data_IF_420749778589
#
_entry.id   IF_420749778589
#
_cell.length_a   1.000
_cell.length_b   1.000
_cell.length_c   1.000
_cell.angle_alpha   90.00
_cell.angle_beta   90.00
_cell.angle_gamma   90.00
#
_symmetry.space_group_name_H-M   'P 1'
#
loop_
_entity.id
_entity.type
_entity.pdbx_description
1 polymer ?
#
# COMPACT_ATOMS: atom_id res chain seq x y z
N UNK A 1 81.44 38.04 23.31
CA UNK A 1 80.99 36.88 22.56
C UNK A 1 80.12 36.42 23.56
N UNK A 2 78.82 36.26 22.78
CA UNK A 2 77.60 35.99 23.04
C UNK A 2 77.40 34.38 22.20
N UNK A 3 76.84 33.50 23.16
CA UNK A 3 76.17 32.19 22.79
C UNK A 3 74.71 32.51 22.74
N UNK A 4 74.00 32.28 21.37
CA UNK A 4 72.81 32.40 20.97
C UNK A 4 72.77 31.10 21.10
N UNK A 5 71.77 30.30 22.08
CA UNK A 5 71.10 28.96 22.49
C UNK A 5 69.80 28.80 21.01
N UNK A 6 69.40 28.30 20.03
CA UNK A 6 68.56 27.82 19.38
C UNK A 6 67.59 26.95 19.80
N UNK A 7 66.15 27.13 20.58
CA UNK A 7 65.54 26.23 21.26
C UNK A 7 64.53 26.08 20.03
N UNK A 8 64.37 24.66 19.78
CA UNK A 8 63.63 24.16 18.43
C UNK A 8 62.47 23.74 19.35
N UNK A 9 61.25 24.17 18.48
CA UNK A 9 60.03 23.77 18.86
C UNK A 9 59.84 22.18 18.82
N UNK A 10 59.32 20.86 19.64
CA UNK A 10 58.55 19.82 19.21
C UNK A 10 57.20 19.93 18.77
N UNK A 11 57.13 19.81 17.71
CA UNK A 11 55.57 19.55 17.47
C UNK A 11 54.85 18.19 17.85
N UNK A 12 54.14 18.02 18.39
CA UNK A 12 53.02 17.28 18.75
C UNK A 12 52.05 16.65 17.70
N UNK A 13 52.24 15.98 17.01
CA UNK A 13 51.33 15.77 16.16
C UNK A 13 50.47 14.59 16.93
N UNK A 14 49.35 15.42 17.51
CA UNK A 14 47.95 14.61 17.93
C UNK A 14 47.18 13.47 17.10
N UNK A 15 47.40 12.75 16.92
CA UNK A 15 46.94 11.72 16.02
C UNK A 15 45.35 12.23 16.68
N UNK A 16 44.31 12.18 15.63
CA UNK A 16 42.55 12.50 16.32
C UNK A 16 42.36 10.96 16.12
N UNK A 17 42.66 10.32 17.08
CA UNK A 17 41.44 9.06 17.15
C UNK A 17 39.96 9.35 16.72
N UNK A 18 39.77 9.69 15.39
CA UNK A 18 38.17 9.60 15.31
C UNK A 18 37.88 7.88 15.49
N UNK A 19 36.41 8.23 16.73
CA UNK A 19 35.87 7.01 17.11
C UNK A 19 35.36 6.19 16.02
N UNK A 20 35.54 5.15 15.28
CA UNK A 20 34.77 4.59 14.49
C UNK A 20 33.62 3.74 14.89
N UNK A 21 32.75 4.10 14.48
CA UNK A 21 30.97 4.40 15.01
C UNK A 21 30.94 3.01 14.56
N UNK A 22 30.90 2.26 15.71
CA UNK A 22 30.55 0.61 15.32
C UNK A 22 29.22 1.06 14.79
N UNK A 23 28.94 0.71 13.69
CA UNK A 23 27.58 1.13 12.74
C UNK A 23 26.68 -0.46 13.14
N UNK A 24 26.11 -0.47 14.84
CA UNK A 24 25.39 -1.78 15.38
C UNK A 24 24.35 -2.08 14.09
N UNK A 25 24.11 -3.50 13.96
CA UNK A 25 23.25 -4.20 12.50
C UNK A 25 21.99 -4.00 13.50
N UNK A 26 21.01 -3.58 12.31
CA UNK A 26 19.98 -3.53 12.63
C UNK A 26 19.16 -4.75 13.22
N UNK A 27 18.48 -5.06 14.21
CA UNK A 27 17.55 -6.52 14.79
C UNK A 27 17.39 -7.09 13.91
N UNK A 28 16.80 -8.07 13.58
CA UNK A 28 16.46 -9.30 12.63
C UNK A 28 15.48 -9.66 13.69
N UNK A 29 15.18 -10.01 14.60
CA UNK A 29 14.23 -10.41 15.09
C UNK A 29 14.26 -10.11 16.68
N UNK A 30 12.85 -10.11 17.54
CA UNK A 30 12.88 -9.44 18.88
C UNK A 30 11.11 -9.60 19.49
N UNK A 31 11.15 -9.47 21.16
CA UNK A 31 9.56 -10.09 21.62
C UNK A 31 9.78 -8.57 21.54
N UNK A 32 8.41 -7.88 21.34
CA UNK A 32 7.79 -6.65 21.54
C UNK A 32 7.25 -6.96 23.43
N UNK A 33 7.73 -5.90 24.08
CA UNK A 33 7.70 -6.13 25.31
C UNK A 33 6.51 -5.68 25.60
N UNK A 34 5.60 -4.79 25.36
CA UNK A 34 4.26 -4.35 25.56
C UNK A 34 3.68 -5.94 25.38
N UNK A 35 3.73 -6.04 24.33
CA UNK A 35 2.86 -7.43 23.97
C UNK A 35 3.10 -9.24 24.23
N UNK A 36 4.35 -9.13 24.11
CA UNK A 36 4.99 -10.38 24.30
C UNK A 36 4.65 -10.94 22.80
N UNK A 37 4.57 -10.64 21.71
CA UNK A 37 4.50 -11.15 20.33
C UNK A 37 6.11 -11.26 19.88
N UNK A 38 6.25 -11.74 19.03
CA UNK A 38 7.86 -11.77 18.25
C UNK A 38 7.43 -11.07 17.40
N UNK A 39 8.54 -10.36 16.70
CA UNK A 39 8.86 -9.74 15.31
C UNK A 39 9.82 -9.66 15.00
N UNK A 40 9.57 -10.57 13.51
CA UNK A 40 10.93 -10.34 12.90
C UNK A 40 11.23 -9.35 11.58
N UNK A 41 12.14 -8.87 11.28
CA UNK A 41 12.51 -7.94 10.16
C UNK A 41 12.75 -9.03 8.85
N UNK A 42 11.76 -8.83 7.94
CA UNK A 42 11.52 -10.07 6.51
C UNK A 42 12.59 -9.42 5.19
N UNK A 43 12.61 -8.21 5.49
CA UNK A 43 13.76 -7.40 4.57
C UNK A 43 15.27 -6.82 5.15
N UNK A 44 16.21 -7.23 4.17
CA UNK A 44 17.31 -6.23 4.46
C UNK A 44 17.54 -4.92 3.13
N UNK A 45 16.57 -4.75 2.57
CA UNK A 45 17.02 -3.60 1.54
C UNK A 45 16.10 -2.18 2.45
N UNK A 46 17.16 -1.67 2.73
CA UNK A 46 16.63 -0.13 2.69
C UNK A 46 15.57 0.49 1.92
N UNK A 47 14.51 1.02 2.36
CA UNK A 47 13.51 1.43 1.78
C UNK A 47 12.49 0.57 1.07
N UNK A 48 12.60 -0.76 1.44
CA UNK A 48 11.59 -1.68 0.83
C UNK A 48 10.07 -1.68 1.46
N UNK A 49 8.77 -2.50 0.57
CA UNK A 49 7.79 -2.12 1.20
C UNK A 49 7.01 -2.84 0.35
N UNK A 50 6.13 -3.73 1.39
CA UNK A 50 4.79 -4.59 1.20
C UNK A 50 3.93 -3.63 0.37
N UNK A 51 3.33 -4.56 -0.81
CA UNK A 51 1.99 -3.62 -1.26
C UNK A 51 0.77 -2.69 -0.58
N UNK A 52 0.13 -2.11 -1.08
CA UNK A 52 -0.53 -1.73 -0.22
C UNK A 52 -1.65 -2.94 -0.07
N UNK A 53 -2.87 -2.43 1.57
CA UNK A 53 -3.44 -3.97 1.98
C UNK A 53 -4.20 -4.83 1.07
N UNK A 54 -4.89 -3.99 0.37
CA UNK A 54 -6.28 -5.00 -0.22
C UNK A 54 -5.10 -5.63 -1.74
N UNK A 55 -4.08 -5.38 -2.48
CA UNK A 55 -3.31 -5.92 -3.31
C UNK A 55 -2.92 -7.71 -3.09
N UNK A 56 -3.27 -8.36 -3.72
CA UNK A 56 -2.44 -9.69 -3.86
C UNK A 56 -0.67 -9.40 -3.52
N UNK A 57 -0.53 -9.79 -2.78
CA UNK A 57 1.19 -9.90 -2.91
C UNK A 57 1.59 -11.30 -2.95
N UNK A 58 0.59 -12.29 -2.82
CA UNK A 58 0.93 -14.43 -2.66
C UNK A 58 0.91 -14.91 -3.75
N UNK A 59 2.06 -15.59 -4.39
CA UNK A 59 1.75 -16.37 -5.25
C UNK A 59 0.85 -17.48 -4.78
N UNK A 60 0.27 -17.74 -5.82
CA UNK A 60 -1.09 -18.95 -5.47
C UNK A 60 -1.02 -20.75 -4.67
N UNK A 61 0.46 -21.07 -4.85
CA UNK A 61 1.15 -21.57 -3.75
C UNK A 61 1.33 -21.11 -2.38
N UNK A 62 1.19 -20.03 -2.43
CA UNK A 62 1.44 -19.34 -0.72
C UNK A 62 2.89 -19.25 -0.15
N UNK A 63 4.15 -19.61 -1.25
CA UNK A 63 4.96 -19.69 -0.54
C UNK A 63 5.81 -18.65 -0.57
N UNK A 64 5.83 -18.03 -1.58
CA UNK A 64 6.51 -16.45 -1.90
C UNK A 64 5.35 -15.39 -1.48
N UNK A 65 5.77 -14.32 -1.10
CA UNK A 65 5.51 -12.43 -1.32
C UNK A 65 6.29 -11.94 -2.13
N UNK A 66 5.37 -11.38 -3.09
CA UNK A 66 5.73 -10.08 -3.70
C UNK A 66 6.25 -8.56 -3.14
N UNK A 67 7.27 -8.31 -2.67
CA UNK A 67 7.68 -6.87 -2.48
C UNK A 67 8.28 -5.67 -2.91
N UNK A 68 7.93 -4.36 -2.74
CA UNK A 68 9.19 -3.58 -3.30
C UNK A 68 10.69 -3.28 -2.68
N UNK A 69 11.16 -2.59 -3.28
CA UNK A 69 12.31 -2.03 -3.07
C UNK A 69 12.89 -0.84 -3.98
N UNK A 70 14.07 -0.33 -3.70
CA UNK A 70 14.32 0.64 -4.35
C UNK A 70 15.08 0.20 -5.80
N UNK A 71 15.64 -1.10 -5.68
CA UNK A 71 16.63 -1.58 -6.59
C UNK A 71 15.16 -2.72 -7.54
N UNK A 72 13.89 -2.68 -7.03
CA UNK A 72 12.77 -3.27 -8.15
C UNK A 72 12.38 -4.19 -7.11
N UNK A 73 11.44 -4.90 -8.38
CA UNK A 73 10.92 -5.90 -7.25
C UNK A 73 11.76 -7.52 -6.89
N UNK A 74 11.45 -7.71 -5.67
CA UNK A 74 11.59 -8.22 -4.46
C UNK A 74 10.51 -9.97 -4.46
N UNK A 75 10.97 -10.77 -4.24
CA UNK A 75 10.61 -12.52 -3.66
C UNK A 75 11.12 -12.58 -2.43
N UNK A 76 9.96 -12.69 -1.78
CA UNK A 76 10.14 -13.37 -0.17
C UNK A 76 9.77 -14.88 0.34
N UNK A 77 10.65 -15.66 0.01
CA UNK A 77 9.99 -16.89 0.79
C UNK A 77 9.88 -17.40 1.86
N UNK A 78 8.11 -17.39 2.35
CA UNK A 78 8.00 -17.59 3.27
C UNK A 78 8.36 -18.01 4.80
N UNK A 79 9.26 -19.66 3.89
CA UNK A 79 9.41 -20.67 4.98
C UNK A 79 10.95 -20.20 5.31
N UNK A 80 11.53 -19.75 4.70
CA UNK A 80 13.00 -19.22 4.77
C UNK A 80 13.21 -18.23 5.05
N UNK A 81 12.81 -17.01 4.85
CA UNK A 81 12.56 -15.63 5.12
C UNK A 81 13.90 -15.16 3.93
N UNK A 82 14.08 -15.77 2.99
CA UNK A 82 15.11 -15.57 1.93
C UNK A 82 14.48 -14.37 0.84
N UNK A 83 15.44 -13.46 0.63
CA UNK A 83 14.74 -12.33 -0.38
C UNK A 83 15.87 -12.60 -1.72
N UNK A 84 14.80 -12.11 -2.69
CA UNK A 84 15.64 -12.28 -4.15
C UNK A 84 14.67 -11.08 -4.97
N UNK A 85 16.05 -10.32 -5.53
CA UNK A 85 15.30 -9.21 -6.66
C UNK A 85 14.89 -10.64 -8.08
N UNK A 86 13.90 -9.95 -8.32
CA UNK A 86 12.58 -10.77 -9.46
C UNK A 86 12.51 -10.04 -10.66
N UNK A 87 12.78 -8.61 -10.14
CA UNK A 87 12.61 -7.72 -11.66
C UNK A 87 13.48 -6.39 -11.48
N UNK A 88 14.66 -6.34 -11.92
CA UNK A 88 15.15 -4.83 -11.57
C UNK A 88 14.76 -3.53 -11.92
N UNK A 89 14.53 -2.59 -10.75
CA UNK A 89 14.80 -1.02 -11.50
C UNK A 89 15.41 -0.60 -12.85
N UNK A 90 14.99 -0.37 -14.03
CA UNK A 90 16.14 0.29 -14.99
C UNK A 90 16.70 1.65 -14.28
N UNK A 91 17.92 1.78 -14.37
CA UNK A 91 18.79 2.97 -14.01
C UNK A 91 18.04 4.42 -14.59
N UNK A 92 17.73 5.34 -13.90
CA UNK A 92 16.98 6.54 -14.59
C UNK A 92 18.04 7.10 -15.62
N UNK A 93 17.17 7.67 -16.85
CA UNK A 93 17.99 8.34 -17.88
C UNK A 93 18.62 9.22 -17.30
N UNK A 94 20.13 9.24 -18.23
CA UNK A 94 21.24 10.07 -17.45
C UNK A 94 20.93 11.99 -17.44
N UNK A 95 20.09 12.15 -18.12
CA UNK A 95 19.48 13.51 -18.47
C UNK A 95 18.28 13.97 -16.95
N UNK A 96 17.76 12.01 -16.23
CA UNK A 96 16.91 12.87 -15.57
C UNK A 96 17.65 13.57 -13.76
N UNK A 97 16.59 14.63 -13.64
CA UNK A 97 16.71 14.89 -12.35
C UNK A 97 16.66 14.15 -11.38
N UNK A 98 18.33 13.86 -10.47
CA UNK A 98 18.21 13.25 -9.28
C UNK A 98 17.20 13.47 -8.57
N UNK A 99 15.92 13.09 -8.33
CA UNK A 99 14.93 13.26 -7.40
C UNK A 99 14.08 11.68 -7.55
N UNK A 100 13.54 11.79 -6.47
CA UNK A 100 12.61 10.50 -6.35
C UNK A 100 11.45 10.38 -7.42
N UNK A 101 10.78 11.86 -7.93
CA UNK A 101 10.37 11.62 -9.26
C UNK A 101 10.35 11.17 -10.20
N UNK A 102 12.34 10.91 -10.71
CA UNK A 102 12.41 10.57 -11.81
C UNK A 102 12.42 9.11 -11.83
N UNK A 103 12.57 8.48 -10.27
CA UNK A 103 12.48 7.14 -10.01
C UNK A 103 11.37 6.73 -10.18
N UNK A 104 10.03 6.96 -9.96
CA UNK A 104 8.89 7.32 -9.99
C UNK A 104 8.04 7.26 -11.61
N UNK A 105 8.96 8.13 -12.28
CA UNK A 105 7.96 8.10 -13.53
C UNK A 105 9.34 6.63 -14.60
N UNK A 106 10.50 6.59 -14.30
CA UNK A 106 10.73 5.92 -15.13
C UNK A 106 10.62 4.09 -14.57
N UNK A 107 10.53 4.15 -13.41
CA UNK A 107 10.37 2.50 -12.54
C UNK A 107 9.62 2.18 -13.21
N UNK A 108 9.34 0.96 -12.46
CA UNK A 108 8.81 -0.39 -12.39
C UNK A 108 7.36 -0.11 -11.19
N UNK A 109 6.11 0.00 -12.10
CA UNK A 109 5.02 0.10 -11.23
C UNK A 109 4.62 -1.18 -11.16
N UNK A 110 4.38 -1.63 -9.76
CA UNK A 110 3.89 -2.90 -9.40
C UNK A 110 2.23 -3.01 -9.67
N UNK A 111 1.49 -4.35 -10.05
CA UNK A 111 0.48 -3.78 -10.02
C UNK A 111 -0.54 -5.20 -9.21
N UNK A 112 0.34 -6.30 -9.43
CA UNK A 112 -0.60 -7.22 -8.54
C UNK A 112 0.36 -8.55 -8.59
N UNK A 113 0.22 -9.65 -7.83
CA UNK A 113 0.48 -11.01 -7.83
C UNK A 113 -0.40 -11.70 -8.37
N UNK A 114 -0.06 -12.78 -9.46
CA UNK A 114 -1.35 -13.31 -10.37
C UNK A 114 -2.16 -14.27 -9.40
N UNK A 115 -3.38 -14.68 -9.55
CA UNK A 115 -3.58 -15.68 -8.51
C UNK A 115 -4.00 -17.15 -9.44
N UNK A 116 -3.71 -17.26 -10.17
CA UNK A 116 -3.39 -18.22 -11.37
C UNK A 116 -2.20 -18.80 -11.74
N UNK A 117 -1.27 -17.90 -12.04
CA UNK A 117 -0.04 -18.42 -12.65
C UNK A 117 0.86 -17.89 -11.03
N UNK A 118 2.75 -18.27 -11.01
CA UNK A 118 3.50 -17.62 -10.16
C UNK A 118 4.15 -16.62 -10.73
N UNK A 119 3.24 -15.37 -11.43
CA UNK A 119 3.50 -14.08 -11.99
C UNK A 119 3.64 -13.02 -11.10
N UNK A 120 4.25 -12.15 -11.31
CA UNK A 120 3.94 -10.57 -10.55
C UNK A 120 3.96 -9.91 -11.77
N UNK A 121 2.73 -8.89 -11.74
CA UNK A 121 2.51 -8.25 -12.84
C UNK A 121 2.74 -6.83 -12.48
N UNK A 122 3.42 -6.02 -13.59
CA UNK A 122 3.75 -4.94 -13.57
C UNK A 122 3.63 -3.65 -15.07
N UNK A 123 3.71 -2.34 -14.97
CA UNK A 123 3.79 -2.07 -15.75
C UNK A 123 5.12 -0.59 -15.85
N UNK A 124 5.53 -0.58 -17.26
CA UNK A 124 6.68 0.50 -17.39
C UNK A 124 6.57 1.21 -17.86
N UNK A 125 6.98 2.78 -18.28
CA UNK A 125 6.65 3.74 -19.17
C UNK A 125 7.85 3.87 -20.11
N UNK A 126 7.19 4.07 -21.43
CA UNK A 126 8.37 3.92 -22.30
C UNK A 126 8.59 5.39 -22.33
N UNK A 127 9.92 5.74 -22.14
CA UNK A 127 10.72 7.33 -22.08
C UNK A 127 10.08 7.99 -23.69
N UNK A 128 10.31 7.74 -24.48
CA UNK A 128 10.27 8.30 -25.78
C UNK A 128 8.89 8.30 -26.11
N UNK A 129 7.86 7.14 -26.03
CA UNK A 129 6.48 6.80 -26.93
C UNK A 129 5.73 7.75 -25.39
N UNK A 130 6.37 7.79 -24.43
CA UNK A 130 5.57 7.87 -22.83
C UNK A 130 4.14 6.88 -22.62
N UNK A 131 4.30 5.87 -23.60
CA UNK A 131 3.27 4.59 -23.09
C UNK A 131 3.58 3.69 -22.36
N UNK A 132 2.97 3.25 -21.39
CA UNK A 132 2.58 2.25 -20.81
C UNK A 132 2.61 0.92 -21.35
N UNK A 133 3.50 -0.05 -21.19
CA UNK A 133 3.49 -1.24 -21.06
C UNK A 133 3.37 -2.42 -19.80
N UNK A 134 2.51 -3.63 -20.31
CA UNK A 134 2.48 -4.17 -18.95
C UNK A 134 3.28 -5.15 -19.22
N UNK A 135 3.90 -5.78 -18.24
CA UNK A 135 4.43 -7.06 -18.26
C UNK A 135 3.95 -8.05 -17.17
N UNK A 136 4.65 -9.13 -17.10
CA UNK A 136 4.80 -10.03 -16.41
C UNK A 136 5.58 -11.04 -16.05
N UNK A 137 6.11 -11.33 -15.05
CA UNK A 137 7.80 -11.88 -14.78
C UNK A 137 7.23 -13.41 -13.71
N UNK A 138 8.04 -14.20 -14.02
CA UNK A 138 7.75 -15.76 -12.91
C UNK A 138 8.24 -14.96 -11.54
N UNK A 139 7.39 -15.22 -10.91
CA UNK A 139 8.25 -15.16 -9.68
C UNK A 139 9.42 -15.72 -8.78
N UNK A 140 9.47 -17.04 -9.75
CA UNK A 140 10.64 -17.88 -9.23
C UNK A 140 11.80 -17.87 -10.35
N UNK A 141 11.58 -17.54 -11.25
CA UNK A 141 12.67 -17.39 -12.79
C UNK A 141 13.41 -16.41 -12.97
N UNK A 142 12.20 -15.41 -12.64
CA UNK A 142 12.75 -14.19 -13.02
C UNK A 142 12.28 -13.72 -14.83
N UNK A 143 11.91 -14.75 -15.21
CA UNK A 143 11.53 -14.37 -16.36
C UNK A 143 10.21 -13.44 -17.03
N UNK A 144 10.42 -12.23 -17.85
CA UNK A 144 9.60 -11.56 -18.15
C UNK A 144 9.08 -11.71 -19.53
N UNK A 145 7.57 -11.47 -19.35
CA UNK A 145 7.14 -11.59 -20.94
C UNK A 145 6.69 -10.05 -21.00
N UNK A 146 6.55 -9.67 -22.10
CA UNK A 146 5.78 -8.22 -22.45
C UNK A 146 4.08 -8.89 -22.45
N UNK A 147 3.19 -8.22 -21.98
CA UNK A 147 1.84 -8.43 -22.59
C UNK A 147 1.48 -7.56 -23.58
N UNK A 148 1.14 -6.43 -22.75
CA UNK A 148 0.58 -5.18 -23.80
C UNK A 148 0.62 -3.77 -23.53
N UNK A 149 0.41 -3.42 -24.50
CA UNK A 149 1.10 -1.52 -24.21
C UNK A 149 -0.41 -0.95 -24.78
N UNK A 150 -0.70 -0.11 -23.47
CA UNK A 150 -1.99 0.70 -23.07
C UNK A 150 -1.59 1.84 -23.70
N UNK A 151 -3.42 2.12 -24.18
CA UNK A 151 -3.73 3.45 -25.24
C UNK A 151 -2.57 4.12 -24.06
N UNK A 152 -2.64 5.65 -25.60
CA UNK A 152 -2.08 6.98 -24.73
C UNK A 152 -3.15 7.51 -23.21
N UNK A 153 -2.07 7.97 -22.12
CA UNK A 153 -2.89 8.34 -20.92
C UNK A 153 -3.80 7.27 -20.57
N UNK A 154 -3.78 6.01 -20.83
CA UNK A 154 -4.08 4.91 -19.87
C UNK A 154 -3.48 4.33 -18.94
N UNK A 155 -3.95 4.42 -17.76
CA UNK A 155 -3.50 3.36 -17.14
C UNK A 155 -4.25 2.01 -15.99
N UNK A 156 -3.24 1.34 -15.71
CA UNK A 156 -3.49 -0.10 -14.75
C UNK A 156 -3.86 0.11 -13.99
N UNK A 157 -4.71 -0.98 -12.98
CA UNK A 157 -4.70 -0.56 -11.68
C UNK A 157 -4.83 -2.48 -10.86
N UNK A 158 -5.33 -2.93 -11.36
CA UNK A 158 -4.81 -4.68 -11.48
C UNK A 158 -5.42 -5.76 -12.76
N UNK A 159 -5.30 -6.81 -12.29
CA UNK A 159 -5.71 -8.01 -13.15
C UNK A 159 -6.68 -8.60 -12.52
N UNK A 160 -7.27 -9.06 -13.69
CA UNK A 160 -8.55 -10.11 -12.89
C UNK A 160 -8.21 -11.85 -12.63
N UNK A 161 -8.58 -12.49 -11.76
CA UNK A 161 -8.35 -13.80 -11.14
C UNK A 161 -7.99 -14.87 -12.08
N UNK A 162 -8.41 -14.69 -13.42
CA UNK A 162 -7.81 -16.02 -14.63
C UNK A 162 -6.56 -15.41 -15.28
N UNK A 163 -6.50 -14.20 -15.08
CA UNK A 163 -5.14 -13.21 -15.74
C UNK A 163 -5.23 -12.84 -16.99
N UNK A 164 -6.55 -12.90 -17.54
CA UNK A 164 -6.87 -12.72 -19.02
C UNK A 164 -7.31 -11.25 -19.35
N UNK A 165 -7.74 -10.64 -18.25
CA UNK A 165 -8.11 -9.30 -18.21
C UNK A 165 -7.74 -8.05 -17.30
N UNK A 166 -7.21 -6.92 -17.62
CA UNK A 166 -6.41 -5.73 -16.90
C UNK A 166 -7.25 -4.68 -17.38
N UNK A 167 -7.54 -4.26 -16.08
CA UNK A 167 -8.59 -2.80 -15.66
C UNK A 167 -7.80 -1.48 -15.72
N UNK A 168 -8.21 -0.54 -15.21
CA UNK A 168 -7.73 0.98 -15.47
C UNK A 168 -8.74 1.94 -16.06
N UNK A 169 -8.36 2.96 -16.67
CA UNK A 169 -8.67 3.98 -16.47
C UNK A 169 -7.98 4.91 -17.26
N UNK A 170 -8.97 5.59 -18.33
CA UNK A 170 -7.83 6.56 -19.24
C UNK A 170 -8.40 8.09 -19.27
N UNK A 171 -7.89 9.10 -19.55
CA UNK A 171 -8.78 10.32 -19.59
C UNK A 171 -9.63 10.49 -21.23
N UNK A 172 -10.48 10.64 -20.81
CA UNK A 172 -11.56 10.97 -21.78
C UNK A 172 -11.84 12.22 -22.26
N UNK A 173 -10.87 13.45 -21.88
CA UNK A 173 -11.08 14.59 -22.86
C UNK A 173 -10.41 14.42 -24.07
N UNK A 174 -10.73 15.26 -24.95
CA UNK A 174 -10.35 15.05 -26.23
C UNK A 174 -8.61 15.04 -26.31
N UNK A 175 -8.19 14.23 -27.17
CA UNK A 175 -6.90 14.45 -28.17
C UNK A 175 -6.19 15.97 -28.73
N UNK A 176 -5.43 16.23 -27.35
CA UNK A 176 -4.70 18.21 -27.81
C UNK A 176 -5.68 18.65 -26.16
N UNK A 177 -5.90 18.39 -25.72
CA UNK A 177 -6.15 19.09 -24.19
C UNK A 177 -4.94 18.02 -23.12
N UNK A 178 -3.79 18.19 -23.04
CA UNK A 178 -2.70 17.77 -22.29
C UNK A 178 -3.14 18.49 -20.62
N UNK A 179 -4.76 17.54 -20.12
CA UNK A 179 -4.45 17.88 -18.29
C UNK A 179 -4.24 16.93 -18.38
N UNK A 180 -2.98 16.26 -18.10
CA UNK A 180 -2.12 15.45 -16.95
C UNK A 180 -3.41 15.49 -15.75
N UNK A 181 -4.22 14.42 -15.82
CA UNK A 181 -4.62 14.14 -13.91
C UNK A 181 -3.74 14.37 -13.28
N UNK A 182 -4.07 15.53 -12.58
CA UNK A 182 -3.45 15.95 -11.47
C UNK A 182 -2.27 17.62 -11.96
N UNK A 183 -2.72 17.92 -13.24
CA UNK A 183 -1.80 18.96 -13.40
C UNK A 183 -2.98 20.21 -13.99
N UNK A 184 -4.36 19.93 -13.63
CA UNK A 184 -5.01 21.13 -13.67
C UNK A 184 -4.51 22.22 -13.04
N UNK A 185 -3.76 22.50 -12.99
CA UNK A 185 -3.06 24.24 -12.33
C UNK A 185 -3.79 25.46 -13.13
N UNK A 186 -5.15 26.10 -12.95
CA UNK A 186 -5.78 27.25 -13.45
C UNK A 186 -4.25 27.93 -13.88
N UNK A 187 -3.95 28.36 -15.04
CA UNK A 187 -3.05 29.03 -15.73
C UNK A 187 -2.96 30.13 -14.71
N UNK A 188 -1.79 30.59 -14.11
CA UNK A 188 -1.69 32.19 -13.22
C UNK A 188 -2.25 33.05 -13.88
N UNK A 189 -3.29 33.56 -13.21
CA UNK A 189 -3.59 35.33 -14.18
C UNK A 189 -2.40 35.55 -14.80
N UNK A 190 -2.30 36.23 -16.41
CA UNK A 190 -1.10 36.89 -16.93
C UNK A 190 -0.28 37.99 -15.65
N UNK A 191 0.89 37.62 -15.46
CA UNK A 191 1.56 38.61 -14.73
C UNK A 191 1.21 39.86 -15.37
N UNK A 192 0.46 40.89 -14.50
CA UNK A 192 -0.15 42.02 -14.78
C UNK A 192 1.84 43.01 -14.71
N UNK A 193 1.85 43.35 -16.57
CA UNK A 193 3.11 43.84 -16.67
C UNK A 193 3.51 45.19 -15.64
N UNK A 194 4.48 45.08 -14.47
CA UNK A 194 5.16 46.03 -13.97
C UNK A 194 6.14 45.50 -12.85
N UNK A 195 6.99 45.43 -13.06
CA UNK A 195 8.07 45.31 -12.38
C UNK A 195 8.45 44.18 -11.67
N UNK A 196 10.34 43.69 -12.16
CA UNK A 196 10.86 42.37 -11.32
C UNK A 196 10.57 43.04 -10.27
N UNK A 197 9.92 42.19 -8.82
CA UNK A 197 10.79 41.69 -7.81
C UNK A 197 11.47 40.74 -7.85
N UNK A 198 12.83 40.94 -7.25
CA UNK A 198 13.54 40.24 -6.61
C UNK A 198 13.35 38.82 -6.15
N UNK A 199 13.70 37.67 -5.94
CA UNK A 199 13.25 36.33 -5.41
C UNK A 199 13.59 36.17 -4.26
N UNK A 200 12.59 36.95 -3.33
CA UNK A 200 12.78 37.15 -2.19
C UNK A 200 12.72 35.45 -1.90
N UNK A 201 13.70 34.14 -1.23
CA UNK A 201 13.77 33.01 -0.44
C UNK A 201 12.77 33.35 -0.05
N UNK A 202 11.48 32.43 0.13
CA UNK A 202 10.67 32.25 1.52
C UNK A 202 9.28 32.32 1.15
N UNK A 203 8.62 31.63 -0.20
CA UNK A 203 7.49 30.77 -0.16
C UNK A 203 7.27 29.84 -1.10
N UNK A 204 7.96 28.88 -0.75
CA UNK A 204 7.61 27.47 -0.31
C UNK A 204 5.81 27.09 -0.37
N UNK A 205 5.41 26.81 -1.83
CA UNK A 205 4.05 27.15 -1.82
C UNK A 205 3.94 25.58 -1.14
N UNK A 206 3.14 25.47 0.53
CA UNK A 206 2.81 24.26 0.61
C UNK A 206 2.56 23.66 -0.35
N UNK A 207 2.94 22.21 -0.38
CA UNK A 207 2.09 21.05 -0.82
C UNK A 207 0.60 21.26 -0.66
N UNK A 208 -0.25 21.36 -1.72
CA UNK A 208 -2.10 21.26 -1.18
C UNK A 208 -2.06 20.31 -0.64
N UNK A 209 -2.76 20.04 0.40
CA UNK A 209 -3.43 19.39 1.13
C UNK A 209 -4.29 18.20 1.05
N UNK A 210 -4.14 16.85 1.25
CA UNK A 210 -4.96 15.87 0.39
C UNK A 210 -6.48 15.99 0.17
N UNK A 211 -6.86 16.96 1.14
CA UNK A 211 -8.60 16.94 1.63
C UNK A 211 -8.92 18.25 0.14
N UNK A 212 -8.00 19.32 0.12
CA UNK A 212 -8.36 20.59 -0.74
C UNK A 212 -7.88 19.55 -1.81
N UNK A 213 -6.72 18.78 -2.40
CA UNK A 213 -6.67 18.20 -3.70
C UNK A 213 -7.64 17.61 -4.47
N UNK A 214 -8.88 16.84 -3.05
CA UNK A 214 -9.77 15.65 -2.95
C UNK A 214 -10.73 17.15 -3.77
N UNK A 215 -11.30 17.99 -3.25
CA UNK A 215 -12.51 19.26 -3.46
C UNK A 215 -12.25 19.63 -4.85
N UNK A 216 -11.10 19.96 -5.01
CA UNK A 216 -10.73 20.60 -6.60
C UNK A 216 -10.92 19.32 -7.12
N UNK A 217 -10.63 18.08 -7.39
CA UNK A 217 -10.90 17.15 -8.42
C UNK A 217 -12.07 16.58 -8.43
N UNK A 218 -12.78 16.65 -7.64
CA UNK A 218 -14.47 16.72 -7.26
C UNK A 218 -15.30 17.87 -8.32
N UNK A 219 -14.41 19.07 -7.98
CA UNK A 219 -15.31 20.47 -8.69
C UNK A 219 -14.63 20.30 -10.11
N UNK A 220 -13.52 19.93 -10.33
CA UNK A 220 -13.34 19.71 -11.72
C UNK A 220 -14.15 19.28 -13.01
N UNK A 221 -14.35 17.80 -12.42
CA UNK A 221 -15.78 16.96 -13.08
C UNK A 221 -14.74 16.44 -14.15
N UNK A 222 -13.55 15.77 -14.36
CA UNK A 222 -13.04 15.53 -15.45
C UNK A 222 -13.07 14.59 -16.01
N UNK A 223 -14.06 14.29 -17.18
CA UNK A 223 -14.28 13.09 -17.81
C UNK A 223 -13.28 11.86 -18.10
N UNK A 224 -13.38 11.23 -17.58
CA UNK A 224 -12.63 9.81 -17.77
C UNK A 224 -13.39 8.26 -17.47
N UNK A 225 -12.82 7.12 -18.21
CA UNK A 225 -13.53 5.88 -18.69
C UNK A 225 -12.92 4.73 -18.14
N UNK A 226 -13.67 4.18 -17.28
CA UNK A 226 -13.27 2.70 -16.64
C UNK A 226 -13.08 1.94 -17.53
N UNK A 227 -12.59 0.94 -17.65
CA UNK A 227 -12.00 0.16 -19.16
C UNK A 227 -11.39 -0.85 -18.67
N UNK A 228 -11.52 -2.67 -19.18
CA UNK A 228 -10.78 -3.47 -19.45
C UNK A 228 -9.53 -3.28 -20.82
N UNK A 229 -8.85 -4.26 -20.61
CA UNK A 229 -7.98 -4.32 -21.60
C UNK A 229 -7.53 -6.03 -21.74
N UNK A 230 -7.71 -6.80 -22.78
CA UNK A 230 -7.13 -8.43 -23.25
C UNK A 230 -6.03 -8.48 -23.28
N UNK A 231 -5.23 -9.01 -22.30
CA UNK A 231 -3.97 -8.73 -22.00
C UNK A 231 -2.91 -9.53 -23.10
N UNK A 232 -3.91 -10.66 -23.97
CA UNK A 232 -3.41 -11.07 -25.33
C UNK A 232 -3.31 -10.29 -25.88
N UNK A 233 -5.03 -9.72 -26.71
CA UNK A 233 -5.03 -9.36 -27.85
C UNK A 233 -4.85 -7.60 -27.49
N UNK A 234 -4.84 -6.66 -26.72
CA UNK A 234 -4.73 -5.50 -26.54
C UNK A 234 -6.10 -4.84 -26.71
N UNK A 235 -7.11 -5.65 -26.27
CA UNK A 235 -8.64 -5.24 -26.92
C UNK A 235 -8.90 -4.73 -26.00
N UNK A 236 -9.35 -3.35 -26.14
CA UNK A 236 -10.09 -2.28 -24.97
C UNK A 236 -11.36 -2.34 -24.71
N UNK A 237 -12.10 -2.66 -24.06
CA UNK A 237 -13.55 -2.30 -23.94
C UNK A 237 -13.86 -1.18 -22.71
N UNK A 238 -14.49 -0.33 -23.30
CA UNK A 238 -15.54 0.20 -22.19
C UNK A 238 -16.28 0.19 -20.80
N UNK A 239 -16.04 0.36 -19.93
CA UNK A 239 -16.80 -0.36 -19.22
C UNK A 239 -17.92 0.83 -19.00
N UNK A 240 -17.48 2.24 -18.20
CA UNK A 240 -18.15 3.08 -18.20
C UNK A 240 -17.56 4.63 -18.47
N UNK A 241 -18.92 5.57 -18.75
CA UNK A 241 -18.30 6.60 -18.37
C UNK A 241 -18.67 7.50 -17.75
N UNK A 242 -17.08 8.31 -16.82
CA UNK A 242 -17.71 8.94 -15.89
C UNK A 242 -16.66 10.58 -15.42
N UNK A 243 -17.64 11.31 -14.90
CA UNK A 243 -17.07 12.94 -14.22
C UNK A 243 -16.57 12.65 -13.10
N UNK A 244 -16.61 11.54 -12.32
CA UNK A 244 -15.83 11.26 -10.96
C UNK A 244 -14.31 10.64 -10.92
N UNK A 245 -13.73 10.84 -10.23
CA UNK A 245 -12.66 9.95 -10.06
C UNK A 245 -12.63 8.81 -9.66
N UNK A 246 -12.19 7.87 -10.67
CA UNK A 246 -12.58 6.56 -10.24
C UNK A 246 -10.90 5.83 -10.21
N UNK A 247 -11.01 5.39 -8.14
CA UNK A 247 -9.87 5.08 -8.11
C UNK A 247 -9.47 3.09 -7.43
N UNK A 248 -8.85 2.92 -6.72
CA UNK A 248 -9.15 1.27 -5.77
C UNK A 248 -9.98 0.37 -6.50
N UNK A 249 -9.18 0.30 -8.52
CA UNK A 249 -10.45 -0.57 -8.55
C UNK A 249 -9.65 -2.44 -8.27
N UNK A 250 -10.66 -3.42 -7.94
CA UNK A 250 -9.88 -4.64 -7.68
C UNK A 250 -10.55 -5.83 -8.06
N UNK A 251 -10.42 -6.28 -8.54
CA UNK A 251 -11.35 -7.56 -9.42
C UNK A 251 -11.81 -8.55 -8.28
N UNK A 252 -12.68 -9.41 -7.75
CA UNK A 252 -13.06 -10.46 -7.14
C UNK A 252 -11.67 -11.36 -7.20
N UNK A 253 -11.12 -11.69 -5.38
CA UNK A 253 -10.34 -12.55 -5.56
C UNK A 253 -10.56 -14.08 -6.79
N UNK A 254 -12.05 -14.34 -6.70
CA UNK A 254 -12.70 -15.69 -7.30
C UNK A 254 -13.48 -15.30 -8.68
N UNK A 255 -14.17 -14.64 -8.97
CA UNK A 255 -15.02 -14.16 -10.00
C UNK A 255 -14.23 -13.45 -10.70
N UNK A 256 -13.76 -13.79 -12.18
CA UNK A 256 -13.22 -13.04 -12.74
C UNK A 256 -13.94 -12.20 -13.68
N UNK A 257 -15.16 -11.89 -13.69
CA UNK A 257 -16.03 -11.25 -14.18
C UNK A 257 -16.03 -9.88 -13.39
N UNK A 258 -16.45 -9.81 -12.33
CA UNK A 258 -16.46 -8.88 -11.18
C UNK A 258 -15.19 -7.68 -10.70
N UNK A 259 -15.78 -6.36 -10.29
CA UNK A 259 -14.97 -5.83 -10.53
C UNK A 259 -15.31 -4.82 -9.23
N UNK A 260 -14.97 -4.25 -8.15
CA UNK A 260 -14.87 -3.51 -7.14
C UNK A 260 -14.20 -2.24 -7.64
N UNK A 261 -14.50 -1.00 -7.54
CA UNK A 261 -14.12 0.46 -7.51
C UNK A 261 -14.78 1.22 -6.78
N UNK A 262 -13.76 2.58 -7.10
CA UNK A 262 -14.26 3.41 -5.47
C UNK A 262 -14.64 5.22 -6.61
N UNK A 263 -15.46 5.75 -6.47
CA UNK A 263 -15.73 6.62 -6.65
C UNK A 263 -14.52 7.55 -5.67
N UNK A 264 -13.56 8.17 -6.00
CA UNK A 264 -12.82 9.22 -4.77
C UNK A 264 -13.29 10.49 -5.03
N UNK A 265 -12.86 11.41 -3.76
CA UNK A 265 -12.97 12.49 -3.51
C UNK A 265 -13.06 12.96 -2.07
N UNK A 266 -14.23 13.75 -1.53
CA UNK A 266 -13.83 14.21 -0.30
C UNK A 266 -14.91 12.94 0.33
N UNK A 267 -14.31 12.24 1.06
CA UNK A 267 -15.11 10.90 1.27
C UNK A 267 -17.07 11.33 2.03
N UNK A 268 -16.95 11.99 2.82
CA UNK A 268 -18.44 12.78 3.07
C UNK A 268 -18.88 13.40 2.07
N UNK A 269 -18.56 13.40 1.15
CA UNK A 269 -19.38 14.28 -0.33
C UNK A 269 -19.23 12.97 -1.27
N UNK A 270 -19.36 11.76 -1.26
CA UNK A 270 -18.80 10.83 -2.19
C UNK A 270 -19.64 9.45 -1.55
N UNK A 271 -20.10 8.87 -2.45
CA UNK A 271 -20.75 7.59 -2.30
C UNK A 271 -19.90 7.05 -3.00
N UNK A 272 -18.98 5.43 -2.30
CA UNK A 272 -17.28 5.53 -2.45
C UNK A 272 -17.84 4.15 -3.28
N UNK A 273 -18.06 3.07 -2.54
CA UNK A 273 -17.80 1.92 -2.77
C UNK A 273 -18.57 0.91 -3.67
N UNK A 274 -18.58 0.99 -5.10
CA UNK A 274 -19.33 0.56 -6.38
C UNK A 274 -18.54 -1.14 -6.62
N UNK A 275 -19.73 -1.76 -7.45
CA UNK A 275 -18.93 -2.78 -8.45
C UNK A 275 -19.88 -2.76 -9.85
N UNK A 276 -18.98 -3.43 -10.67
CA UNK A 276 -20.07 -3.84 -12.28
C UNK A 276 -18.99 -4.85 -12.73
N UNK A 277 -19.73 -5.36 -13.72
CA UNK A 277 -19.26 -6.78 -14.24
C UNK A 277 -18.25 -6.11 -14.96
N UNK A 278 -17.89 -6.56 -15.92
CA UNK A 278 -16.49 -6.73 -17.44
C UNK A 278 -17.29 -6.49 -18.21
N UNK A 279 -18.76 -6.68 -18.77
CA UNK A 279 -19.19 -6.25 -19.50
C UNK A 279 -20.28 -5.02 -19.57
N UNK A 280 -19.72 -4.38 -17.89
CA UNK A 280 -20.29 -3.38 -18.20
C UNK A 280 -22.15 -3.06 -17.16
N UNK A 281 -22.36 -4.42 -17.06
CA UNK A 281 -23.52 -4.42 -16.61
C UNK A 281 -23.80 -4.46 -15.34
N UNK A 282 -24.28 -4.47 -14.32
CA UNK A 282 -24.64 -4.77 -12.98
C UNK A 282 -23.79 -3.59 -12.10
N UNK A 283 -24.00 -2.19 -12.68
CA UNK A 283 -23.31 -1.31 -12.01
C UNK A 283 -23.82 -0.78 -10.84
N UNK A 284 -23.50 -0.93 -9.42
CA UNK A 284 -24.12 -0.77 -8.35
C UNK A 284 -23.76 -0.30 -7.26
N UNK A 285 -24.27 0.45 -6.33
CA UNK A 285 -23.66 1.14 -5.32
C UNK A 285 -23.82 0.06 -4.35
N UNK A 286 -22.13 0.05 -3.32
CA UNK A 286 -22.40 -1.09 -2.59
C UNK A 286 -22.84 -0.10 -1.07
N UNK A 287 -22.37 0.82 -0.53
CA UNK A 287 -22.91 1.68 0.43
C UNK A 287 -23.21 2.89 0.00
N UNK A 288 -24.50 3.29 0.54
CA UNK A 288 -25.05 4.67 0.10
C UNK A 288 -25.22 5.72 1.39
N UNK A 289 -24.13 6.74 1.70
CA UNK A 289 -24.30 7.26 2.81
C UNK A 289 -25.72 8.18 3.27
N UNK A 290 -26.25 7.85 4.47
CA UNK A 290 -27.76 7.81 4.99
C UNK A 290 -27.54 9.43 5.89
N UNK A 291 -26.01 9.92 6.38
CA UNK A 291 -26.01 10.88 7.27
C UNK A 291 -25.06 12.25 6.79
N UNK A 292 -25.21 13.16 7.01
CA UNK A 292 -24.13 14.18 7.21
C UNK A 292 -22.83 13.74 8.34
N UNK A 293 -21.71 13.79 6.95
CA UNK A 293 -19.86 12.82 7.70
C UNK A 293 -20.25 11.68 7.79
N UNK A 294 -21.06 11.16 7.69
CA UNK A 294 -20.48 9.88 7.25
C UNK A 294 -19.44 9.16 6.09
N UNK A 295 -18.55 8.69 6.59
CA UNK A 295 -17.89 8.14 5.51
C UNK A 295 -17.20 6.64 5.48
N UNK A 296 -17.39 6.03 4.15
CA UNK A 296 -17.42 4.28 4.09
C UNK A 296 -16.08 4.36 2.72
N UNK A 297 -15.21 3.38 2.93
CA UNK A 297 -13.95 3.57 2.39
C UNK A 297 -12.89 2.62 2.80
N UNK A 298 -11.67 2.56 2.28
CA UNK A 298 -10.37 1.40 2.32
C UNK A 298 -11.33 -0.27 2.07
N UNK A 299 -11.80 -0.13 1.13
CA UNK A 299 -12.08 -1.16 1.11
C UNK A 299 -11.55 -2.36 0.08
N UNK A 300 -11.95 -3.65 0.20
CA UNK A 300 -11.29 -4.64 0.32
C UNK A 300 -12.21 -6.09 0.19
N UNK A 301 -11.90 -7.14 -0.99
CA UNK A 301 -12.51 -8.14 -0.60
C UNK A 301 -11.92 -9.29 0.02
N UNK A 302 -13.33 -10.11 0.93
CA UNK A 302 -13.19 -11.24 1.48
C UNK A 302 -12.62 -12.26 0.61
N UNK A 303 -11.56 -13.19 1.09
CA UNK A 303 -10.73 -14.17 0.07
C UNK A 303 -11.60 -14.51 -0.49
N UNK A 304 -12.83 -15.41 -0.14
CA UNK A 304 -14.01 -16.04 -0.53
C UNK A 304 -14.75 -15.49 -1.96
N UNK A 305 -14.16 -14.11 -2.24
CA UNK A 305 -14.93 -13.35 -3.23
C UNK A 305 -16.16 -12.78 -2.74
N UNK A 306 -16.86 -13.40 -1.59
CA UNK A 306 -18.53 -12.74 -1.29
C UNK A 306 -18.99 -11.67 -0.68
N UNK A 307 -17.34 -11.52 0.29
CA UNK A 307 -18.01 -10.26 0.88
C UNK A 307 -16.85 -9.17 0.67
N UNK A 308 -17.52 -7.98 0.73
CA UNK A 308 -16.73 -6.29 0.22
C UNK A 308 -17.08 -5.66 1.89
N UNK A 309 -15.54 -5.32 2.72
CA UNK A 309 -15.32 -5.15 3.56
C UNK A 309 -15.12 -3.82 3.57
N UNK A 310 -15.48 -2.96 4.19
CA UNK A 310 -15.02 -1.51 4.10
C UNK A 310 -14.70 -0.83 5.62
N UNK A 311 -14.34 0.21 5.92
CA UNK A 311 -14.15 1.12 7.06
C UNK A 311 -15.68 1.82 7.01
N UNK A 312 -16.20 2.10 7.60
CA UNK A 312 -17.63 3.03 7.92
C UNK A 312 -17.36 3.71 9.40
N UNK A 313 -17.52 5.05 9.38
CA UNK A 313 -17.45 6.17 10.20
C UNK A 313 -18.73 6.69 9.95
N UNK A 314 -19.83 7.20 10.97
CA UNK A 314 -20.51 7.59 11.20
C UNK A 314 -21.29 8.59 12.60
N UNK A 315 -20.94 9.63 12.54
CA UNK A 315 -20.45 10.60 11.34
C UNK A 315 -18.56 10.57 12.14
N UNK A 316 -18.19 10.88 10.98
CA UNK A 316 -16.77 10.69 10.95
C UNK A 316 -15.92 11.17 12.17
N UNK A 317 -15.50 10.88 12.91
CA UNK A 317 -14.40 10.74 13.83
C UNK A 317 -14.61 10.62 14.99
N UNK A 318 -16.39 10.11 15.09
CA UNK A 318 -16.94 9.90 16.50
C UNK A 318 -16.91 7.96 16.59
N UNK A 319 -18.28 7.47 15.43
CA UNK A 319 -17.99 5.95 15.66
C UNK A 319 -17.43 4.97 14.60
N UNK A 320 -16.62 4.01 14.46
CA UNK A 320 -15.70 3.02 13.99
C UNK A 320 -16.67 1.71 13.82
N UNK A 321 -16.91 1.36 12.61
CA UNK A 321 -16.98 -0.06 12.09
C UNK A 321 -16.45 -0.70 11.33
N UNK A 322 -15.85 -1.83 11.13
CA UNK A 322 -15.67 -3.06 9.89
C UNK A 322 -16.86 -2.80 9.26
N UNK A 323 -17.61 -2.87 8.43
CA UNK A 323 -18.33 -3.03 7.98
C UNK A 323 -18.26 -3.84 6.39
N UNK A 324 -19.46 -5.47 6.84
CA UNK A 324 -19.34 -5.87 5.28
C UNK A 324 -20.48 -6.10 4.50
N UNK A 325 -20.89 -6.37 3.47
CA UNK A 325 -21.45 -6.93 2.44
C UNK A 325 -21.33 -7.84 1.99
N UNK A 326 -22.22 -8.74 2.08
CA UNK A 326 -22.21 -9.97 1.07
C UNK A 326 -22.93 -10.11 0.20
N UNK A 327 -22.53 -10.36 -0.83
CA UNK A 327 -23.29 -10.36 -2.39
C UNK A 327 -23.76 -11.55 -2.16
N UNK A 328 -23.76 -12.92 -2.07
CA UNK A 328 -24.95 -14.00 -2.49
C UNK A 328 -26.17 -13.39 -1.34
N UNK A 329 -25.66 -13.28 -0.16
CA UNK A 329 -27.12 -13.10 0.97
C UNK A 329 -27.69 -11.79 1.10
N UNK A 330 -26.87 -11.06 0.28
CA UNK A 330 -27.23 -9.23 0.40
C UNK A 330 -27.76 -8.85 1.88
N UNK A 331 -26.90 -9.58 2.69
CA UNK A 331 -26.62 -9.43 4.07
C UNK A 331 -25.55 -8.18 4.37
N UNK A 332 -25.86 -7.25 5.14
CA UNK A 332 -24.74 -6.18 6.24
C UNK A 332 -24.47 -7.31 7.63
N UNK A 333 -22.86 -6.57 7.99
CA UNK A 333 -22.53 -6.45 8.67
C UNK A 333 -21.98 -5.65 9.64
N UNK A 334 -21.76 -5.14 10.83
CA UNK A 334 -20.94 -4.50 11.31
C UNK A 334 -20.24 -4.94 12.54
N UNK A 335 -18.99 -4.56 12.60
CA UNK A 335 -18.35 -4.63 13.82
C UNK A 335 -17.55 -3.24 14.18
N UNK A 336 -18.77 -3.27 15.90
CA UNK A 336 -18.02 -2.03 16.32
C UNK A 336 -16.57 -2.03 16.79
N UNK A 337 -15.68 -0.62 16.86
CA UNK A 337 -14.61 -1.08 17.38
C UNK A 337 -14.85 0.07 18.54
N UNK A 338 -13.68 -0.34 19.11
CA UNK A 338 -13.51 0.95 20.75
C UNK A 338 -12.16 1.92 20.03
N UNK A 339 -12.24 2.99 20.43
CA UNK A 339 -11.87 4.22 19.61
C UNK A 339 -10.65 3.90 19.85
N UNK A 340 -8.94 3.21 20.77
CA UNK A 340 -7.84 3.27 20.72
C UNK A 340 -7.92 1.87 19.70
N UNK A 341 -8.58 1.38 19.19
CA UNK A 341 -8.51 -0.42 18.45
C UNK A 341 -8.64 0.31 16.35
N UNK A 342 -9.27 1.71 16.51
CA UNK A 342 -9.18 2.00 15.09
C UNK A 342 -7.95 1.84 13.97
N UNK A 343 -8.08 1.82 12.98
CA UNK A 343 -6.76 1.54 12.02
C UNK A 343 -7.48 2.07 10.58
N UNK A 344 -6.19 2.21 10.04
CA UNK A 344 -6.37 2.65 8.88
C UNK A 344 -6.82 1.94 7.70
N UNK A 345 -6.13 0.64 7.47
CA UNK A 345 -6.26 -0.85 6.78
C UNK A 345 -6.34 -1.79 7.67
N UNK A 346 -7.26 -3.26 6.80
CA UNK A 346 -7.49 -3.89 7.65
C UNK A 346 -7.19 -5.11 6.83
N UNK A 347 -6.98 -6.25 7.39
CA UNK A 347 -7.01 -7.27 6.48
C UNK A 347 -7.29 -8.71 7.37
N UNK A 348 -8.13 -9.92 6.55
CA UNK A 348 -8.81 -10.95 7.39
C UNK A 348 -8.30 -12.56 7.04
N UNK A 349 -8.09 -13.14 7.42
CA UNK A 349 -8.13 -14.99 7.45
C UNK A 349 -8.93 -15.64 6.47
N UNK A 350 -8.94 -16.53 5.86
CA UNK A 350 -9.47 -17.48 5.06
C UNK A 350 -10.57 -17.48 6.62
N UNK A 351 -11.83 -17.83 5.80
CA UNK A 351 -12.92 -17.90 6.63
C UNK A 351 -13.67 -17.05 7.18
N UNK A 352 -13.15 -15.62 7.74
CA UNK A 352 -13.14 -14.24 8.56
C UNK A 352 -12.91 -14.54 9.64
N UNK A 353 -12.16 -14.93 10.15
CA UNK A 353 -12.47 -15.79 11.63
C UNK A 353 -11.28 -15.08 12.51
N UNK A 354 -9.95 -14.60 11.57
CA UNK A 354 -9.26 -13.43 12.37
C UNK A 354 -9.51 -11.93 11.14
N UNK A 355 -9.24 -10.96 12.09
CA UNK A 355 -8.73 -9.61 11.00
C UNK A 355 -8.15 -8.75 11.91
N UNK A 356 -6.94 -8.04 11.19
CA UNK A 356 -5.83 -7.39 11.50
C UNK A 356 -5.73 -5.88 11.24
N UNK A 357 -5.40 -5.22 11.43
CA UNK A 357 -5.41 -3.37 11.67
C UNK A 357 -4.09 -3.00 11.76
N UNK A 358 -3.89 -2.11 11.27
CA UNK A 358 -2.61 -1.39 11.03
C UNK A 358 -2.21 -0.03 12.32
N UNK A 359 -3.41 0.09 12.89
CA UNK A 359 -3.56 1.17 13.89
C UNK A 359 -3.53 2.55 13.19
N UNK A 360 -3.22 3.51 13.58
CA UNK A 360 -2.80 5.07 13.31
C UNK A 360 -2.76 5.77 14.05
N UNK A 361 -1.82 7.16 14.17
CA UNK A 361 -1.43 8.54 15.09
C UNK A 361 -2.87 9.07 14.84
N UNK A 362 -3.20 9.70 16.25
CA UNK A 362 -4.11 10.91 15.92
C UNK A 362 -4.39 11.54 14.70
N UNK A 363 -3.68 11.99 13.56
CA UNK A 363 -3.47 13.26 12.88
C UNK A 363 -4.43 12.07 11.58
N UNK A 364 -4.07 10.47 11.52
CA UNK A 364 -5.05 9.81 10.41
C UNK A 364 -6.52 9.84 10.43
N UNK A 365 -7.26 9.44 9.62
CA UNK A 365 -8.22 9.24 9.65
C UNK A 365 -8.98 8.41 10.96
N UNK A 366 -8.51 7.60 11.42
CA UNK A 366 -8.77 6.86 12.06
C UNK A 366 -8.88 7.24 14.10
N UNK A 367 -7.91 8.84 14.17
CA UNK A 367 -8.39 9.53 14.91
C UNK A 367 -7.72 8.82 16.82
N UNK A 368 -7.63 7.63 16.52
CA UNK A 368 -7.07 6.96 17.74
C UNK A 368 -5.61 7.69 18.37
N UNK A 369 -6.54 8.49 19.81
CA UNK A 369 -5.24 8.76 20.63
C UNK A 369 -4.64 7.68 21.40
N UNK A 370 -4.75 6.46 21.40
CA UNK A 370 -3.89 5.65 21.92
C UNK A 370 -3.50 4.23 20.97
N UNK A 371 -3.67 4.53 19.16
CA UNK A 371 -3.96 3.80 17.93
C UNK A 371 -2.87 3.47 17.46
N UNK A 372 -1.34 3.60 18.08
CA UNK A 372 -0.28 3.33 17.36
C UNK A 372 0.15 2.10 17.13
N UNK A 373 -0.51 0.97 17.30
CA UNK A 373 -1.13 -0.75 17.39
C UNK A 373 -0.85 -1.11 15.93
N UNK A 374 0.00 -2.47 15.65
CA UNK A 374 -0.64 -3.13 14.78
C UNK A 374 -1.64 -4.20 15.49
N UNK A 375 -2.91 -4.48 15.23
CA UNK A 375 -4.27 -4.71 15.40
C UNK A 375 -4.94 -6.42 15.59
N UNK A 376 -5.23 -7.18 16.33
CA UNK A 376 -5.74 -8.48 16.26
C UNK A 376 -6.57 -8.56 16.55
N UNK A 377 -8.05 -8.54 15.73
CA UNK A 377 -8.93 -8.83 16.09
C UNK A 377 -9.52 -9.86 16.20
N UNK A 378 -10.56 -10.47 17.04
CA UNK A 378 -11.45 -12.03 16.76
C UNK A 378 -12.99 -11.16 16.66
N UNK A 379 -13.73 -11.68 15.46
CA UNK A 379 -15.11 -11.14 15.40
C UNK A 379 -15.66 -12.20 16.32
N UNK A 380 -16.99 -11.26 16.76
CA UNK A 380 -18.11 -11.93 17.87
C UNK A 380 -19.41 -11.35 17.54
N UNK A 381 -20.11 -11.46 16.20
CA UNK A 381 -21.94 -11.96 15.89
C UNK A 381 -21.94 -11.43 17.48
N UNK A 382 -23.20 -10.32 17.46
CA UNK A 382 -24.19 -10.31 18.77
C UNK A 382 -25.30 -11.10 18.48
N UNK A 383 -26.23 -11.75 19.46
CA UNK A 383 -27.47 -12.61 19.54
C UNK A 383 -28.69 -11.13 19.04
N UNK A 384 -29.21 -10.95 18.36
CA UNK A 384 -30.52 -9.89 17.93
C UNK A 384 -31.53 -10.82 18.02
N UNK A 385 -31.67 -12.22 18.15
CA UNK A 385 -32.96 -13.10 18.56
C UNK A 385 -33.38 -13.44 17.17
N UNK A 386 -34.46 -14.24 16.96
CA UNK A 386 -35.64 -14.89 16.02
C UNK A 386 -36.33 -13.33 15.53
N UNK A 387 -35.80 -13.39 13.85
CA UNK A 387 -36.18 -12.23 13.41
C UNK A 387 -35.99 -11.26 13.44
N UNK A 388 -35.02 -11.07 13.99
CA UNK A 388 -34.96 -9.35 14.08
C UNK A 388 -33.97 -8.99 12.69
N UNK A 389 -33.67 -10.15 11.60
CA UNK A 389 -32.69 -9.55 10.52
C UNK A 389 -33.50 -10.06 9.58
N UNK A 390 -35.13 -9.86 9.17
CA UNK A 390 -36.21 -10.05 8.50
C UNK A 390 -36.20 -9.33 7.24
N UNK A 391 -35.42 -8.02 7.26
CA UNK A 391 -35.35 -6.78 6.70
C UNK A 391 -33.86 -6.83 6.28
N UNK A 392 -33.36 -7.08 4.55
CA UNK A 392 -31.77 -7.39 3.62
C UNK A 392 -31.37 -5.52 4.18
N UNK A 393 -32.25 -4.54 4.63
CA UNK A 393 -31.39 -3.12 4.68
C UNK A 393 -30.90 -3.37 6.06
N UNK A 394 -31.22 -4.29 7.10
CA UNK A 394 -30.71 -4.57 8.83
C UNK A 394 -29.52 -4.84 8.53
N UNK A 395 -28.77 -4.04 9.64
CA UNK A 395 -26.88 -4.89 9.54
C UNK A 395 -27.25 -5.75 10.68
N UNK A 396 -26.37 -7.12 10.66
CA UNK A 396 -25.94 -7.76 11.51
C UNK A 396 -24.83 -7.14 12.61
N UNK A 397 -25.47 -6.70 13.98
CA UNK A 397 -24.16 -5.93 15.00
C UNK A 397 -23.28 -7.31 15.54
N UNK A 398 -21.97 -6.69 15.34
CA UNK A 398 -20.87 -7.58 16.08
C UNK A 398 -19.72 -6.58 16.88
N UNK A 399 -18.97 -6.95 17.69
CA UNK A 399 -17.88 -6.47 18.23
C UNK A 399 -16.62 -7.17 18.03
N UNK A 400 -15.73 -6.39 17.93
CA UNK A 400 -14.22 -6.97 17.87
C UNK A 400 -13.74 -7.30 19.32
N UNK A 401 -13.08 -8.15 19.83
CA UNK A 401 -12.61 -8.41 20.88
C UNK A 401 -10.94 -8.12 19.91
N UNK A 402 -9.80 -6.81 20.62
CA UNK A 402 -8.78 -6.51 20.23
C UNK A 402 -7.74 -7.26 21.49
N UNK A 403 -6.44 -7.56 20.52
CA UNK A 403 -5.35 -7.70 21.09
C UNK A 403 -4.21 -7.39 20.38
N UNK A 404 -3.40 -6.59 21.11
CA UNK A 404 -1.86 -5.68 20.15
C UNK A 404 -0.99 -6.73 19.95
N UNK A 405 -0.25 -6.68 18.72
CA UNK A 405 0.30 -7.54 18.42
C UNK A 405 2.06 -6.15 18.58
N UNK A 406 1.63 -5.33 18.20
CA UNK A 406 3.02 -4.24 18.11
C UNK A 406 3.02 -3.16 18.53
N UNK A 407 3.85 -2.74 19.31
CA UNK A 407 3.99 -1.32 19.95
C UNK A 407 4.55 -0.42 18.60
N UNK A 408 3.84 0.38 18.29
CA UNK A 408 4.59 1.49 16.64
C UNK A 408 4.30 2.63 16.86
N UNK A 409 4.55 3.23 18.07
CA UNK A 409 5.04 4.32 18.64
C UNK A 409 5.89 4.90 17.96
N UNK A 410 7.20 4.02 17.62
CA UNK A 410 8.25 4.42 17.39
C UNK A 410 8.08 4.63 15.37
N UNK A 411 6.89 3.98 14.76
CA UNK A 411 6.96 4.28 13.28
C UNK A 411 6.00 5.66 13.15
N UNK A 412 6.66 6.36 12.16
CA UNK A 412 5.84 7.54 11.24
C UNK A 412 4.77 7.18 10.51
N UNK A 413 3.54 6.89 10.51
CA UNK A 413 2.60 6.73 10.05
C UNK A 413 2.15 7.80 8.73
N UNK A 414 2.86 8.98 8.35
CA UNK A 414 3.22 8.91 6.98
C UNK A 414 3.61 8.21 5.95
N UNK A 415 4.49 6.73 6.31
CA UNK A 415 4.16 5.85 5.31
C UNK A 415 3.12 4.94 6.41
N UNK A 416 2.37 4.34 5.84
CA UNK A 416 1.12 3.87 6.01
C UNK A 416 1.67 2.12 6.29
N UNK A 417 1.49 1.43 7.54
CA UNK A 417 1.55 -0.42 7.81
C UNK A 417 1.29 -1.33 6.26
N UNK A 418 0.55 -1.12 6.15
CA UNK A 418 -0.63 -1.78 5.24
C UNK A 418 -0.55 -3.13 5.61
N UNK A 419 -1.18 -3.93 6.85
CA UNK A 419 -1.18 -5.31 7.17
C UNK A 419 -2.11 -6.38 6.33
N UNK A 420 -1.11 -6.94 6.62
CA UNK A 420 -1.91 -8.84 5.99
C UNK A 420 -1.36 -10.02 6.56
N UNK A 421 -2.51 -10.56 6.50
CA UNK A 421 -1.97 -11.65 7.03
C UNK A 421 -1.25 -13.21 6.00
N UNK A 422 -0.39 -13.67 6.67
CA UNK A 422 0.88 -14.74 5.95
C UNK A 422 -0.32 -16.02 5.68
N UNK A 423 -0.47 -16.45 4.31
CA UNK A 423 -1.42 -17.32 4.06
C UNK A 423 -1.66 -18.64 4.86
N UNK A 424 -0.39 -19.09 5.74
CA UNK A 424 -0.54 -19.80 7.02
C UNK A 424 -1.24 -19.46 8.11
N UNK A 425 -1.58 -18.21 8.17
CA UNK A 425 -2.25 -17.27 9.63
C UNK A 425 -0.97 -17.38 10.52
N UNK A 426 0.12 -17.54 10.44
CA UNK A 426 1.02 -17.66 11.76
C UNK A 426 1.61 -16.13 11.46
N UNK A 427 1.69 -15.15 10.82
CA UNK A 427 2.43 -14.32 10.81
C UNK A 427 1.59 -12.79 10.73
N UNK A 428 1.54 -11.70 10.98
CA UNK A 428 0.88 -10.19 10.38
C UNK A 428 2.11 -9.74 9.65
N UNK A 429 1.82 -9.44 8.75
CA UNK A 429 3.27 -8.87 7.97
C UNK A 429 2.75 -7.22 7.85
N UNK A 430 3.77 -6.47 7.67
CA UNK A 430 3.52 -4.67 7.42
C UNK A 430 4.57 -4.48 7.12
N UNK A 431 4.62 -2.81 6.83
CA UNK A 431 5.72 -2.05 6.19
C UNK A 431 6.03 -1.03 7.09
N UNK A 432 7.64 -0.91 8.47
CA UNK A 432 7.64 -0.12 8.86
C UNK A 432 9.37 0.91 9.23
N UNK A 433 9.21 2.02 9.44
CA UNK A 433 10.17 2.87 9.21
C UNK A 433 10.72 3.23 10.90
N UNK A 434 10.57 2.17 11.68
CA UNK A 434 10.73 2.25 13.45
C UNK A 434 12.30 2.49 13.20
N UNK A 435 13.15 1.80 12.36
CA UNK A 435 14.53 1.89 12.21
C UNK A 435 14.98 3.29 11.34
N UNK A 436 14.00 4.22 10.77
CA UNK A 436 14.69 5.08 9.91
C UNK A 436 13.97 4.86 8.57
N UNK A 437 14.99 4.20 7.89
CA UNK A 437 14.47 3.37 6.46
C UNK A 437 13.04 2.34 6.59
N UNK A 438 12.47 1.77 5.60
CA UNK A 438 11.45 1.23 5.76
C UNK A 438 12.11 -0.15 6.07
N UNK A 439 11.17 -0.87 5.84
CA UNK A 439 11.72 -2.36 5.67
C UNK A 439 9.97 -3.53 6.05
N UNK A 440 9.36 -4.24 5.37
CA UNK A 440 9.08 -5.54 6.12
C UNK A 440 9.35 -5.78 6.80
N UNK A 441 8.32 -6.04 7.76
CA UNK A 441 8.03 -6.90 9.25
C UNK A 441 7.31 -7.84 9.17
N UNK A 442 7.23 -8.90 9.92
CA UNK A 442 5.83 -9.72 10.53
C UNK A 442 6.03 -9.96 11.91
N UNK A 443 4.63 -10.13 12.47
CA UNK A 443 4.82 -10.44 13.37
C UNK A 443 4.14 -12.03 13.91
N UNK A 444 4.76 -12.55 14.31
CA UNK A 444 4.12 -13.54 15.24
C UNK A 444 2.51 -13.66 15.67
N UNK A 445 1.52 -13.87 15.00
CA UNK A 445 0.04 -14.09 15.71
C UNK A 445 0.44 -14.92 17.03
N UNK A 446 0.76 -15.80 17.41
CA UNK A 446 1.34 -16.57 18.57
C UNK A 446 2.31 -16.04 19.68
N UNK A 447 1.50 -15.74 21.22
CA UNK A 447 2.51 -15.23 21.93
C UNK A 447 3.81 -16.06 21.76
N UNK A 448 4.93 -15.35 22.04
CA UNK A 448 6.05 -16.18 22.39
C UNK A 448 6.26 -16.60 23.94
N UNK A 449 6.18 -18.09 24.16
CA UNK A 449 6.09 -18.79 25.55
C UNK A 449 7.52 -18.64 26.31
N UNK A 450 8.21 -18.03 25.83
CA UNK A 450 9.94 -17.54 26.36
C UNK A 450 10.26 -16.33 26.31
N UNK A 451 9.62 -15.26 26.84
CA UNK A 451 10.00 -14.16 27.18
C UNK A 451 11.25 -13.45 26.81
N UNK A 452 11.79 -14.36 27.75
CA UNK A 452 13.50 -14.32 28.51
C UNK A 452 14.16 -14.62 27.42
N UNK A 453 13.78 -15.60 25.91
CA UNK A 453 14.69 -15.58 25.02
C UNK A 453 14.35 -14.30 24.27
N UNK A 454 14.29 -13.17 24.50
CA UNK A 454 14.21 -11.70 24.30
C UNK A 454 15.47 -10.87 23.93
N UNK A 455 17.07 -11.64 24.04
CA UNK A 455 18.19 -11.06 23.72
C UNK A 455 17.90 -11.40 21.99
N UNK A 456 18.39 -9.75 21.66
CA UNK A 456 18.64 -9.79 20.11
C UNK A 456 19.10 -11.14 19.48
N UNK A 457 18.59 -12.00 18.93
CA UNK A 457 19.32 -13.29 18.61
C UNK A 457 19.74 -13.00 17.13
N UNK A 458 21.04 -12.34 17.00
CA UNK A 458 21.70 -12.44 15.78
C UNK A 458 22.18 -14.07 15.61
N UNK A 459 21.29 -14.64 15.61
CA UNK A 459 22.16 -16.02 15.82
C UNK A 459 22.52 -16.43 13.95
N UNK A 460 23.98 -16.53 14.48
CA UNK A 460 24.43 -17.12 12.74
C UNK A 460 23.38 -17.76 11.85
N UNK A 461 22.67 -18.23 12.29
CA UNK A 461 21.10 -19.28 11.39
C UNK A 461 20.63 -18.49 11.19
N UNK A 462 19.94 -17.10 11.59
CA UNK A 462 19.39 -15.80 11.32
C UNK A 462 19.84 -15.43 10.10
N UNK A 463 21.12 -15.15 10.30
CA UNK A 463 21.64 -14.06 9.78
C UNK A 463 22.47 -14.92 8.37
N UNK A 464 22.37 -16.39 8.71
CA UNK A 464 22.07 -17.04 7.36
C UNK A 464 20.84 -17.10 6.48
N UNK A 465 20.09 -16.25 6.67
CA UNK A 465 18.78 -16.86 5.99
C UNK A 465 18.72 -15.56 5.34
N UNK A 466 19.46 -13.98 5.56
CA UNK A 466 19.12 -12.86 4.99
C UNK A 466 20.90 -12.71 3.78
N UNK A 467 21.37 -13.82 3.55
CA UNK A 467 22.51 -13.60 2.74
C UNK A 467 21.69 -14.02 1.20
N UNK A 468 22.25 -12.82 0.44
CA UNK A 468 21.48 -12.69 -1.19
C UNK A 468 22.32 -13.97 -1.56
N UNK A 469 21.65 -14.42 -2.34
CA UNK A 469 22.37 -15.06 -3.26
C UNK A 469 22.16 -14.13 -4.63
N UNK A 470 23.31 -13.45 -4.40
CA UNK A 470 23.51 -12.44 -5.88
C UNK A 470 24.16 -13.40 -6.62
N UNK A 471 23.57 -13.54 -7.79
CA UNK A 471 24.90 -14.15 -9.03
C UNK A 471 25.60 -13.27 -9.70
N UNK A 472 27.01 -13.67 -9.33
CA UNK A 472 28.05 -13.41 -9.41
C UNK A 472 27.73 -12.90 -11.32
N UNK A 473 28.29 -11.59 -11.69
CA UNK A 473 27.98 -11.41 -12.81
C UNK A 473 29.37 -12.12 -13.63
N UNK A 474 29.13 -12.89 -14.59
CA UNK A 474 29.57 -13.77 -14.89
C UNK A 474 30.36 -12.18 -16.64
N UNK A 475 31.44 -12.16 -16.82
CA UNK A 475 32.06 -11.43 -17.66
C UNK A 475 31.79 -11.86 -18.96
#
# INVERSE_FOLDING_TARGET
LSISQFVLPAIALAAALSPLALTQSLPVSWVDKDTGHRIIRLTSEPGSSAFYFNVNAYTPDGKQMVYTAPDGIHALDLASFKTRLVVPNPPPPADAAPDNRSLFRYGIHTIVVGRKSNSVFFSKMDPDTHLSTVYKADVYTGEVTKLVTLPPRASIATINADETLGVGTYDATQAGAQQEYGQNRPAPPPAASGTNPTPQAGNLVQPEGKGAMMERRLAARVPVVLYTIDLKTGKVNALLHSTDWIGHMLFSPVDPSLLMYCHEGPWQKVDRIWMVHTDGTHNKLIHKRTMAMEIAGHEFWGLDGKTIWYDWQFPKGEDFFLAGYNLETHKHVAYHMQRNEWSIHFNLTQGETLFTGDGGDPGQVAKAPDGEWIELFYPQLLNVGPGALNDLGFWQPGIFHSEHLVNMSGHNYRLEPNVRFSPDKKLVIFTSNIFGASYVFGVEVAKTENPAASEIQSTPELASRFQHDNPTPTH
#
